data_IF_098659204046
#
_entry.id   IF_098659204046
#
_cell.length_a   1.000
_cell.length_b   1.000
_cell.length_c   1.000
_cell.angle_alpha   90.00
_cell.angle_beta   90.00
_cell.angle_gamma   90.00
#
_symmetry.space_group_name_H-M   'P 1'
#
loop_
_entity.id
_entity.type
_entity.pdbx_description
1 polymer ?
#
# COMPACT_ATOMS: atom_id res chain seq x y z
N UNK A 1 18.74 17.55 -8.13
CA UNK A 1 18.10 17.49 -9.84
C UNK A 1 16.75 16.99 -9.76
N UNK A 2 15.91 18.40 -10.26
CA UNK A 2 14.48 18.37 -10.04
C UNK A 2 13.81 17.39 -11.17
N UNK A 3 13.72 16.45 -10.33
CA UNK A 3 12.58 15.55 -11.56
C UNK A 3 11.41 16.46 -11.99
N UNK A 4 11.30 16.50 -13.02
CA UNK A 4 10.42 17.08 -14.53
C UNK A 4 9.12 16.06 -14.32
N UNK A 5 8.36 16.80 -13.31
CA UNK A 5 7.09 15.58 -13.22
C UNK A 5 6.33 15.35 -15.08
N UNK A 6 6.26 14.84 -15.42
CA UNK A 6 6.01 14.38 -16.84
C UNK A 6 3.96 13.80 -16.56
N UNK A 7 2.94 14.20 -17.37
CA UNK A 7 1.73 14.42 -17.35
C UNK A 7 1.40 12.86 -17.60
N UNK A 8 2.32 12.00 -18.18
CA UNK A 8 2.47 10.57 -18.38
C UNK A 8 3.17 9.41 -17.42
N UNK A 9 3.49 10.03 -16.86
CA UNK A 9 3.90 9.33 -15.44
C UNK A 9 3.51 7.78 -14.92
N UNK A 10 3.63 6.64 -15.19
CA UNK A 10 3.15 5.21 -14.78
C UNK A 10 2.93 5.49 -13.46
N UNK A 11 1.61 4.93 -12.77
CA UNK A 11 1.48 5.06 -11.42
C UNK A 11 0.83 3.56 -11.43
N UNK A 12 1.79 2.66 -10.36
CA UNK A 12 1.45 1.48 -10.42
C UNK A 12 1.20 1.64 -8.76
N UNK A 13 0.22 0.97 -8.71
CA UNK A 13 -0.53 0.28 -7.02
C UNK A 13 -0.17 -1.11 -7.18
N UNK A 14 0.93 -0.80 -5.74
CA UNK A 14 1.12 -1.93 -4.94
C UNK A 14 0.51 -2.67 -3.88
N UNK A 15 -0.08 -3.45 -3.79
CA UNK A 15 -0.83 -4.58 -2.67
C UNK A 15 -0.02 -5.02 -2.24
N UNK A 16 0.51 -5.22 -1.16
CA UNK A 16 2.03 -5.61 -0.46
C UNK A 16 1.16 -6.50 0.59
N UNK A 17 0.81 -7.66 0.78
CA UNK A 17 0.19 -8.65 1.59
C UNK A 17 1.35 -9.78 1.50
N UNK A 18 0.99 -10.36 3.11
CA UNK A 18 2.24 -11.42 3.49
C UNK A 18 0.89 -12.14 4.38
N UNK A 19 1.24 -13.32 4.50
CA UNK A 19 1.08 -14.63 5.20
C UNK A 19 1.32 -14.38 6.68
N UNK A 20 0.84 -15.11 7.71
CA UNK A 20 1.56 -15.23 9.01
C UNK A 20 1.14 -14.02 9.57
N UNK A 21 -0.02 -13.24 9.94
CA UNK A 21 -0.51 -12.13 10.42
C UNK A 21 -0.60 -12.63 11.86
N UNK A 22 0.38 -12.26 12.59
CA UNK A 22 0.56 -12.41 13.89
C UNK A 22 -1.13 -12.09 14.86
N UNK A 23 -1.33 -10.60 14.98
CA UNK A 23 -2.42 -10.60 15.95
C UNK A 23 -3.44 -10.76 15.39
N UNK A 24 -4.09 -11.21 13.82
CA UNK A 24 -4.98 -10.78 13.68
C UNK A 24 -4.87 -12.45 12.69
N UNK A 25 -5.02 -13.92 12.59
CA UNK A 25 -4.59 -15.03 11.69
C UNK A 25 -5.42 -15.08 10.51
N UNK A 26 -4.28 -15.01 9.32
CA UNK A 26 -5.10 -14.37 8.08
C UNK A 26 -5.95 -13.34 7.67
N UNK A 27 -5.35 -12.02 8.71
CA UNK A 27 -5.69 -11.54 8.35
C UNK A 27 -6.71 -10.50 6.95
N UNK A 28 -5.64 -10.87 5.98
CA UNK A 28 -5.72 -9.46 4.25
C UNK A 28 -6.94 -10.86 3.65
N UNK A 29 -7.03 -12.20 4.03
CA UNK A 29 -7.83 -13.05 3.44
C UNK A 29 -8.84 -13.69 4.22
N UNK A 30 -8.70 -13.39 5.81
CA UNK A 30 -10.22 -13.98 6.45
C UNK A 30 -10.90 -13.03 6.03
N UNK A 31 -12.12 -14.06 6.12
CA UNK A 31 -13.56 -13.53 5.78
C UNK A 31 -14.04 -12.38 6.23
N UNK A 32 -14.53 -11.06 6.13
CA UNK A 32 -15.12 -10.23 6.32
C UNK A 32 -16.17 -9.52 5.19
N UNK A 33 -17.21 -10.11 6.17
CA UNK A 33 -18.38 -9.67 5.46
C UNK A 33 -19.12 -11.00 4.73
N UNK A 34 -18.81 -10.75 3.16
CA UNK A 34 -18.95 -11.57 2.05
C UNK A 34 -17.87 -11.62 1.56
N UNK A 35 -16.74 -11.22 1.29
CA UNK A 35 -15.41 -10.67 1.19
C UNK A 35 -14.27 -10.91 1.97
N UNK A 36 -13.20 -10.41 1.65
CA UNK A 36 -12.13 -10.00 2.73
C UNK A 36 -11.53 -8.82 2.03
N UNK A 37 -10.45 -8.67 3.03
CA UNK A 37 -9.77 -6.92 3.10
C UNK A 37 -8.66 -7.22 1.53
N UNK A 38 -7.99 -8.26 1.22
CA UNK A 38 -7.32 -7.66 0.02
C UNK A 38 -8.10 -7.92 -1.21
N UNK A 39 -9.50 -8.35 -1.48
CA UNK A 39 -10.43 -8.51 -2.30
C UNK A 39 -11.05 -6.89 -2.53
N UNK A 40 -11.64 -6.72 -1.17
CA UNK A 40 -12.19 -5.14 -1.19
C UNK A 40 -11.05 -3.86 -1.67
N UNK A 41 -10.09 -4.17 -0.98
CA UNK A 41 -8.50 -3.45 -1.44
C UNK A 41 -8.41 -3.19 -3.30
N UNK A 42 -8.55 -4.77 -3.63
CA UNK A 42 -8.59 -4.59 -5.77
C UNK A 42 -9.74 -4.03 -6.06
N UNK A 43 -10.96 -4.48 -5.27
CA UNK A 43 -12.58 -3.75 -6.13
C UNK A 43 -12.28 -2.05 -6.00
N UNK A 44 -11.57 -1.81 -4.92
CA UNK A 44 -11.29 0.17 -5.22
C UNK A 44 -10.74 0.41 -6.06
N UNK A 45 -9.60 -0.53 -6.09
CA UNK A 45 -8.17 0.10 -6.88
C UNK A 45 -8.70 -0.29 -8.53
N UNK A 46 -9.27 -0.99 -8.87
CA UNK A 46 -9.59 -1.02 -10.04
C UNK A 46 -10.55 -0.13 -10.80
N UNK A 47 -11.37 0.33 -9.89
CA UNK A 47 -12.02 1.89 -10.05
C UNK A 47 -11.49 2.97 -10.11
N UNK A 48 -10.24 3.06 -9.44
CA UNK A 48 -9.54 4.27 -9.88
C UNK A 48 -8.77 4.74 -11.59
N UNK A 49 -9.16 5.24 -11.95
CA UNK A 49 -8.68 6.38 -12.77
C UNK A 49 -7.34 6.92 -13.41
N UNK A 50 -6.50 7.18 -12.01
CA UNK A 50 -5.38 7.71 -11.49
C UNK A 50 -3.90 6.35 -11.73
N UNK A 51 -5.04 5.09 -11.74
CA UNK A 51 -3.72 4.02 -11.57
C UNK A 51 -3.45 3.03 -12.85
N UNK A 52 -2.63 3.07 -13.66
CA UNK A 52 -2.13 2.43 -14.68
C UNK A 52 -1.97 0.97 -14.32
N UNK A 53 -1.46 0.54 -13.16
CA UNK A 53 -1.34 -0.79 -12.98
C UNK A 53 -1.87 -1.10 -11.83
N UNK A 54 -2.01 -2.27 -11.29
CA UNK A 54 -2.05 -3.28 -9.72
C UNK A 54 -1.38 -3.79 -9.55
N UNK A 55 -0.32 -4.56 -8.84
CA UNK A 55 0.22 -5.31 -8.67
C UNK A 55 0.05 -6.09 -7.23
N UNK A 56 -0.44 -7.14 -6.82
CA UNK A 56 -0.48 -7.92 -5.77
C UNK A 56 0.93 -8.87 -5.46
N UNK A 57 1.17 -7.74 -4.71
CA UNK A 57 3.08 -8.24 -3.75
C UNK A 57 2.95 -9.47 -2.83
N UNK A 58 2.99 -10.61 -2.90
CA UNK A 58 2.98 -11.52 -1.52
C UNK A 58 3.55 -12.71 -1.78
N UNK A 59 4.25 -13.29 -0.81
CA UNK A 59 4.91 -14.60 -0.11
C UNK A 59 3.48 -15.58 -0.43
N UNK A 60 2.51 -15.61 -0.09
CA UNK A 60 1.60 -16.78 -0.08
C UNK A 60 1.04 -16.64 -1.80
N UNK A 61 1.00 -17.95 -2.13
CA UNK A 61 0.05 -18.22 -3.15
C UNK A 61 -1.48 -18.22 -3.32
N UNK A 62 -2.24 -18.22 -2.13
CA UNK A 62 -3.56 -17.83 -2.18
C UNK A 62 -3.86 -16.61 -2.39
N UNK A 63 -2.78 -16.00 -1.76
CA UNK A 63 -2.92 -14.17 -2.30
C UNK A 63 -2.57 -13.81 -3.69
N UNK A 64 -1.98 -14.46 -4.09
CA UNK A 64 -1.51 -14.65 -5.87
C UNK A 64 -2.90 -14.98 -6.49
N UNK A 65 -3.35 -15.59 -6.09
CA UNK A 65 -4.08 -16.61 -6.90
C UNK A 65 -5.49 -15.54 -6.55
N UNK A 66 -6.10 -14.99 -5.19
CA UNK A 66 -6.68 -14.10 -5.49
C UNK A 66 -6.38 -12.61 -6.45
N UNK A 67 -5.24 -12.33 -6.53
CA UNK A 67 -4.72 -11.08 -7.98
C UNK A 67 -4.95 -11.65 -8.61
N UNK A 68 -4.99 -12.99 -9.65
CA UNK A 68 -5.05 -13.67 -10.39
C UNK A 68 -6.51 -13.44 -11.18
N UNK A 69 -7.29 -13.90 -10.28
CA UNK A 69 -9.12 -13.88 -10.11
C UNK A 69 -9.33 -12.08 -10.74
N UNK A 70 -8.62 -11.22 -10.05
CA UNK A 70 -9.13 -10.09 -10.37
C UNK A 70 -8.74 -10.00 -11.56
N UNK A 71 -7.87 -10.26 -12.44
CA UNK A 71 -6.94 -10.11 -13.55
C UNK A 71 -6.03 -8.80 -13.16
N UNK A 72 -5.06 -8.61 -12.13
CA UNK A 72 -4.33 -7.54 -11.26
C UNK A 72 -3.08 -8.55 -11.75
N UNK A 73 -2.18 -7.34 -12.19
CA UNK A 73 -0.90 -8.27 -11.78
C UNK A 73 -0.22 -9.05 -10.48
N UNK A 74 0.60 -9.51 -10.24
CA UNK A 74 0.96 -10.96 -9.16
C UNK A 74 2.65 -10.61 -9.26
N UNK A 75 3.65 -10.47 -8.24
CA UNK A 75 4.73 -10.43 -7.91
C UNK A 75 5.04 -11.04 -6.87
N UNK A 76 5.83 -12.02 -6.64
CA UNK A 76 5.82 -13.34 -5.88
C UNK A 76 7.24 -12.54 -4.85
N UNK A 77 6.98 -12.51 -3.34
CA UNK A 77 7.63 -11.99 -2.38
C UNK A 77 8.44 -12.82 -2.32
N UNK A 78 10.11 -12.55 -2.11
CA UNK A 78 10.97 -13.49 -1.37
C UNK A 78 10.50 -13.41 0.23
N UNK A 79 11.08 -15.00 0.70
CA UNK A 79 10.05 -15.25 1.79
C UNK A 79 11.31 -14.37 3.14
N UNK A 80 12.56 -13.75 2.60
CA UNK A 80 13.14 -12.42 3.51
C UNK A 80 12.49 -11.15 3.54
N UNK A 81 11.65 -10.41 2.75
CA UNK A 81 10.88 -9.46 2.76
C UNK A 81 9.73 -9.84 3.08
N UNK A 82 9.25 -10.85 3.49
CA UNK A 82 7.87 -11.21 4.24
C UNK A 82 7.84 -11.68 5.51
N UNK A 83 9.34 -11.66 6.33
CA UNK A 83 9.56 -11.76 7.40
C UNK A 83 9.87 -10.62 8.26
N UNK A 84 9.83 -11.03 9.34
CA UNK A 84 10.07 -9.93 10.47
C UNK A 84 11.83 -9.45 10.89
N UNK A 85 12.19 -10.05 9.91
CA UNK A 85 13.68 -9.51 9.87
C UNK A 85 14.28 -8.46 9.07
N UNK A 86 13.59 -8.95 7.51
CA UNK A 86 13.84 -6.85 7.08
C UNK A 86 13.29 -6.06 7.57
N UNK A 87 14.07 -5.14 7.86
CA UNK A 87 13.36 -3.63 7.64
C UNK A 87 12.39 -3.11 6.53
N UNK A 88 11.54 -2.04 7.56
CA UNK A 88 10.45 -1.60 6.59
C UNK A 88 11.50 -0.83 5.42
N UNK A 89 12.24 -0.26 5.19
CA UNK A 89 13.24 0.42 4.84
C UNK A 89 13.94 -1.01 3.48
N UNK A 90 14.29 -1.92 3.86
CA UNK A 90 14.92 -2.64 2.95
C UNK A 90 13.37 -3.48 2.26
N UNK A 91 12.64 -3.74 2.82
CA UNK A 91 11.07 -3.64 1.89
C UNK A 91 11.13 -2.87 1.05
N UNK A 92 11.03 -1.59 1.65
CA UNK A 92 10.25 -0.55 0.05
C UNK A 92 11.08 -0.64 -0.88
N UNK A 93 12.40 -0.56 -0.46
CA UNK A 93 13.89 -0.73 -1.37
C UNK A 93 13.64 -1.55 -2.27
N UNK A 94 13.31 -2.77 -2.05
CA UNK A 94 12.81 -4.32 -2.36
C UNK A 94 11.88 -4.05 -3.61
N UNK A 95 10.65 -3.35 -3.24
CA UNK A 95 9.33 -2.97 -4.14
C UNK A 95 9.89 -2.17 -5.02
N UNK A 96 10.52 -0.98 -4.81
CA UNK A 96 10.92 0.06 -5.61
C UNK A 96 12.01 -0.69 -6.50
N UNK A 97 13.12 -1.62 -6.44
CA UNK A 97 13.52 -1.76 -7.67
C UNK A 97 12.77 -3.26 -8.64
N UNK A 98 11.92 -3.62 -7.82
CA UNK A 98 10.99 -4.86 -8.66
C UNK A 98 9.93 -4.61 -9.35
N UNK A 99 9.42 -3.08 -9.29
CA UNK A 99 8.11 -2.32 -9.84
C UNK A 99 8.10 -1.62 -11.13
N UNK A 100 7.85 -1.97 -11.77
CA UNK A 100 8.28 -1.29 -13.27
C UNK A 100 7.24 0.05 -13.62
N UNK A 101 7.44 1.00 -12.62
CA UNK A 101 6.58 2.01 -13.31
C UNK A 101 7.38 3.29 -12.53
N UNK A 102 6.98 5.09 -12.67
CA UNK A 102 7.40 5.82 -12.41
C UNK A 102 7.25 6.61 -11.14
N UNK A 103 5.59 6.14 -10.44
CA UNK A 103 5.18 6.39 -9.22
C UNK A 103 4.68 4.85 -8.60
N UNK A 104 5.32 4.72 -7.31
CA UNK A 104 4.72 3.34 -6.72
C UNK A 104 3.85 3.83 -5.98
N UNK A 105 2.53 3.52 -5.58
CA UNK A 105 1.67 3.81 -4.85
C UNK A 105 1.17 2.46 -3.91
N UNK A 106 1.94 2.45 -2.44
CA UNK A 106 1.67 1.88 -1.77
C UNK A 106 0.06 1.81 -1.35
N UNK A 107 -0.58 0.72 -1.13
CA UNK A 107 -2.23 0.72 -0.87
C UNK A 107 -2.23 -0.24 0.11
N UNK A 108 -1.93 -0.05 1.16
CA UNK A 108 -2.60 -1.00 2.23
C UNK A 108 -4.05 -1.59 2.75
N UNK A 109 -4.28 -2.97 2.14
CA UNK A 109 -5.42 -3.24 2.70
C UNK A 109 -5.89 -3.09 3.90
N UNK A 110 -5.23 -2.47 5.38
CA UNK A 110 -5.67 -1.99 6.41
C UNK A 110 -6.47 -0.94 6.62
N UNK A 111 -6.68 0.06 5.75
CA UNK A 111 -7.50 0.94 4.88
C UNK A 111 -8.64 0.46 4.34
N UNK A 112 -9.70 -0.41 4.56
CA UNK A 112 -10.48 -0.50 3.66
C UNK A 112 -11.65 0.23 3.16
N UNK A 113 -11.80 1.79 3.93
CA UNK A 113 -12.87 2.56 4.04
C UNK A 113 -12.48 3.65 2.90
N UNK A 114 -11.01 3.60 2.48
CA UNK A 114 -10.94 4.70 1.39
C UNK A 114 -11.69 4.46 0.08
N UNK A 115 -12.26 5.28 -0.57
CA UNK A 115 -13.08 4.92 -1.50
C UNK A 115 -11.60 5.48 -2.55
N UNK A 116 -12.30 4.89 -4.15
CA UNK A 116 -11.95 5.35 -5.33
C UNK A 116 -11.12 6.80 -5.14
N UNK A 117 -12.78 7.28 -5.39
CA UNK A 117 -12.39 8.70 -5.79
C UNK A 117 -11.64 9.72 -4.35
N UNK A 118 -11.17 8.90 -3.47
CA UNK A 118 -10.62 9.71 -2.37
C UNK A 118 -8.73 9.28 -2.73
N UNK A 119 -8.52 7.66 -3.55
CA UNK A 119 -7.32 7.65 -3.98
C UNK A 119 -6.90 8.43 -5.33
N UNK A 120 -7.79 8.69 -6.15
CA UNK A 120 -7.44 9.60 -7.43
C UNK A 120 -7.65 10.74 -6.78
N UNK A 121 -7.91 11.76 -6.14
CA UNK A 121 -7.88 12.76 -5.47
C UNK A 121 -6.37 13.02 -4.47
N UNK A 122 -5.77 12.03 -4.10
CA UNK A 122 -4.60 11.96 -3.11
C UNK A 122 -3.47 12.05 -4.45
N UNK A 123 -3.37 10.99 -5.24
CA UNK A 123 -2.97 10.82 -6.84
C UNK A 123 -2.68 12.54 -7.48
N UNK A 124 -3.68 12.80 -7.78
CA UNK A 124 -4.43 14.31 -8.67
C UNK A 124 -3.81 15.37 -7.57
N UNK A 125 -3.24 15.13 -6.55
CA UNK A 125 -2.61 16.11 -5.17
C UNK A 125 -1.60 15.86 -5.89
N UNK A 126 -0.72 14.55 -5.52
CA UNK A 126 0.79 14.25 -5.54
C UNK A 126 1.25 14.88 -7.38
N UNK A 127 0.36 14.73 -7.95
CA UNK A 127 0.83 15.05 -9.68
C UNK A 127 0.93 16.16 -9.25
N UNK A 128 0.09 17.49 -9.02
CA UNK A 128 -0.08 18.54 -9.21
C UNK A 128 1.08 19.64 -8.49
N UNK A 129 1.38 19.04 -7.34
CA UNK A 129 2.69 19.58 -6.20
C UNK A 129 3.73 19.44 -6.32
N UNK A 130 4.21 18.38 -7.70
CA UNK A 130 5.50 18.42 -7.80
C UNK A 130 6.22 17.10 -6.65
N UNK A 131 5.48 16.85 -5.81
CA UNK A 131 6.49 16.47 -4.41
C UNK A 131 7.29 14.84 -5.01
N UNK A 132 7.94 14.95 -4.23
CA UNK A 132 9.11 13.89 -4.41
C UNK A 132 8.34 12.75 -3.95
N UNK A 133 7.84 12.57 -2.36
CA UNK A 133 7.18 11.85 -2.18
C UNK A 133 5.68 12.38 -1.09
N UNK A 134 4.45 11.38 -0.89
CA UNK A 134 3.21 11.97 -0.11
C UNK A 134 3.30 10.79 0.41
N UNK A 135 3.19 10.99 2.02
CA UNK A 135 2.19 10.16 3.09
C UNK A 135 1.04 10.77 3.64
N UNK A 136 0.11 9.49 3.97
CA UNK A 136 -1.13 10.02 4.96
C UNK A 136 -0.30 10.17 6.21
N UNK A 137 -1.15 10.93 7.08
CA UNK A 137 -0.79 11.16 8.50
C UNK A 137 -2.00 11.70 9.41
N UNK A 138 -1.92 10.82 10.51
CA UNK A 138 -2.91 11.16 11.79
C UNK A 138 -2.21 12.22 12.80
N UNK A 139 -3.57 13.06 12.45
CA UNK A 139 -3.07 14.41 13.81
C UNK A 139 -3.80 13.35 15.16
N UNK A 140 -2.55 13.33 16.20
CA UNK A 140 -2.97 12.65 17.65
C UNK A 140 -3.03 13.69 18.31
N UNK A 141 -4.10 14.29 19.07
CA UNK A 141 -4.87 14.70 19.82
C UNK A 141 -5.02 14.43 20.95
N UNK A 142 -4.50 13.77 21.46
CA UNK A 142 -4.14 13.08 22.97
C UNK A 142 -2.33 13.57 23.51
N UNK A 143 -2.02 12.66 24.37
CA UNK A 143 -1.33 13.15 25.30
C UNK A 143 -0.06 12.18 24.75
N UNK A 144 0.62 12.63 24.53
CA UNK A 144 2.15 11.95 24.03
C UNK A 144 3.04 11.95 25.24
N UNK A 145 3.95 11.01 25.54
CA UNK A 145 4.80 10.52 26.45
C UNK A 145 5.73 10.05 26.18
N UNK A 146 7.31 10.36 25.98
CA UNK A 146 8.28 10.44 25.70
C UNK A 146 9.49 9.89 27.33
N UNK A 147 10.17 8.73 27.38
CA UNK A 147 10.92 8.57 28.90
C UNK A 147 10.19 9.28 29.91
N UNK A 148 8.61 8.92 30.30
CA UNK A 148 7.96 9.53 31.47
C UNK A 148 7.90 11.13 31.12
N UNK A 149 7.83 11.85 30.12
CA UNK A 149 8.16 12.91 29.89
C UNK A 149 6.78 13.12 28.96
N UNK A 150 6.39 14.34 29.40
CA UNK A 150 4.73 14.39 28.21
C UNK A 150 5.91 15.67 27.05
N UNK A 151 5.12 15.42 25.50
CA UNK A 151 5.65 15.73 24.37
C UNK A 151 4.68 17.09 23.68
N UNK A 152 3.32 16.50 24.09
CA UNK A 152 2.56 17.52 23.35
C UNK A 152 1.52 18.51 24.45
N UNK A 153 1.93 18.67 25.65
CA UNK A 153 1.16 19.01 27.07
C UNK A 153 2.12 19.59 28.41
N UNK A 154 1.77 20.74 28.89
CA UNK A 154 2.29 20.87 30.25
C UNK A 154 2.16 20.50 31.16
#
# INVERSE_FOLDING_TARGET
MVVKFNSQQKIVAVVAVRAGSQRVPEKNIRKFHDTNLLELKLNVLINCEQIDEIIVNSDSEEMLEIGQKFNVSIQKREPYYASSEASNSEFHGHIAETTKGDVIFLAPVCSPFISSERHDEIIKYYKSEQFDSLTSTHLIKGHLWLDNKPLNYD
#
